data_IF_602476800402
#
_entry.id   IF_602476800402
#
_cell.length_a   1.000
_cell.length_b   1.000
_cell.length_c   1.000
_cell.angle_alpha   90.00
_cell.angle_beta   90.00
_cell.angle_gamma   90.00
#
_symmetry.space_group_name_H-M   'P 1'
#
loop_
_entity.id
_entity.type
_entity.pdbx_description
1 polymer ?
#
# COMPACT_ATOMS: atom_id res chain seq x y z
N UNK A 1 55.99 -6.35 -28.89
CA UNK A 1 54.77 -5.95 -29.76
C UNK A 1 53.77 -5.84 -28.64
N UNK A 2 52.56 -4.74 -28.30
CA UNK A 2 52.11 -4.96 -27.07
C UNK A 2 50.40 -5.12 -27.93
N UNK A 3 49.58 -5.83 -27.91
CA UNK A 3 48.79 -6.39 -28.71
C UNK A 3 47.29 -4.66 -28.60
N UNK A 4 46.84 -4.41 -30.09
CA UNK A 4 45.95 -3.75 -30.38
C UNK A 4 44.66 -3.95 -29.36
N UNK A 5 43.84 -3.42 -28.92
CA UNK A 5 42.73 -4.16 -28.23
C UNK A 5 41.74 -3.12 -29.04
N UNK A 6 40.79 -3.82 -29.93
CA UNK A 6 39.55 -3.38 -30.51
C UNK A 6 38.76 -2.81 -29.75
N UNK A 7 38.21 -1.79 -29.16
CA UNK A 7 36.72 -1.60 -28.41
C UNK A 7 35.85 -1.91 -29.20
N UNK A 8 34.65 -2.38 -29.09
CA UNK A 8 33.46 -2.92 -30.04
C UNK A 8 32.52 -1.97 -29.93
N UNK A 9 32.48 -0.92 -29.98
CA UNK A 9 31.38 0.24 -29.41
C UNK A 9 30.13 -0.66 -30.07
N UNK A 10 29.21 -0.57 -29.08
CA UNK A 10 27.53 -0.81 -29.36
C UNK A 10 27.08 0.11 -30.02
N UNK A 11 26.76 -0.36 -31.09
CA UNK A 11 25.37 0.10 -32.34
C UNK A 11 24.30 0.60 -31.91
N UNK A 12 24.51 1.97 -32.51
CA UNK A 12 23.16 3.26 -32.36
C UNK A 12 21.79 2.75 -31.62
N UNK A 13 21.81 1.11 -32.27
CA UNK A 13 20.61 0.73 -32.04
C UNK A 13 20.11 -0.70 -31.49
N UNK A 14 21.66 -1.10 -30.68
CA UNK A 14 21.12 -2.24 -29.85
C UNK A 14 19.98 -2.15 -28.28
N UNK A 15 19.21 -1.23 -28.30
CA UNK A 15 18.26 -1.09 -27.34
C UNK A 15 16.67 -0.91 -28.13
N UNK A 16 16.17 -2.43 -28.53
CA UNK A 16 15.13 -2.59 -29.34
C UNK A 16 14.29 -3.04 -27.95
N UNK A 17 14.00 -2.51 -26.94
CA UNK A 17 13.09 -3.14 -26.09
C UNK A 17 12.18 -4.04 -26.39
N UNK A 18 11.64 -5.23 -26.55
CA UNK A 18 10.90 -6.36 -26.72
C UNK A 18 9.10 -5.74 -25.99
N UNK A 19 8.70 -5.25 -26.67
CA UNK A 19 7.42 -5.02 -26.27
C UNK A 19 6.97 -6.25 -25.53
N UNK A 20 7.28 -6.25 -24.13
CA UNK A 20 6.48 -7.36 -22.98
C UNK A 20 5.41 -7.15 -22.89
N UNK A 21 4.87 -8.75 -23.13
CA UNK A 21 3.35 -9.28 -23.09
C UNK A 21 2.44 -8.29 -21.95
N UNK A 22 1.71 -7.05 -21.71
CA UNK A 22 0.96 -6.73 -20.82
C UNK A 22 0.00 -7.56 -20.69
N UNK A 23 0.14 -8.02 -19.05
CA UNK A 23 -0.75 -8.88 -18.35
C UNK A 23 -1.99 -7.73 -17.20
N UNK A 24 -1.28 -6.75 -16.88
CA UNK A 24 -1.86 -5.33 -16.29
C UNK A 24 -2.27 -4.26 -17.17
N UNK A 25 -3.32 -3.62 -16.26
CA UNK A 25 -4.32 -3.03 -16.89
C UNK A 25 -3.60 -1.60 -16.80
N UNK A 26 -3.59 -0.90 -18.23
CA UNK A 26 -2.92 0.50 -18.24
C UNK A 26 -3.24 1.46 -16.97
N UNK A 27 -4.41 1.45 -16.45
CA UNK A 27 -4.47 2.47 -15.22
C UNK A 27 -5.26 1.70 -13.90
N UNK A 28 -4.35 1.26 -13.15
CA UNK A 28 -5.04 0.68 -11.71
C UNK A 28 -4.96 1.41 -10.63
N UNK A 29 -6.18 1.98 -9.56
CA UNK A 29 -6.08 2.10 -8.44
C UNK A 29 -6.40 0.70 -7.38
N UNK A 30 -5.30 1.12 -6.34
CA UNK A 30 -5.50 -0.14 -5.49
C UNK A 30 -6.73 0.28 -4.68
N UNK A 31 -6.55 1.17 -3.96
CA UNK A 31 -7.53 1.85 -3.09
C UNK A 31 -8.26 3.17 -3.48
N UNK A 32 -9.54 3.17 -2.97
CA UNK A 32 -10.25 4.56 -2.88
C UNK A 32 -9.99 5.22 -1.38
N UNK A 33 -10.02 6.45 -0.95
CA UNK A 33 -10.12 7.54 0.37
C UNK A 33 -10.58 8.47 -0.17
N UNK A 34 -12.06 8.98 0.75
CA UNK A 34 -12.37 10.29 1.17
C UNK A 34 -10.98 11.45 1.50
N UNK A 35 -10.91 12.59 0.47
CA UNK A 35 -9.92 13.27 0.50
C UNK A 35 -9.90 14.04 2.33
N UNK A 36 -11.06 14.17 2.57
CA UNK A 36 -10.89 14.65 4.04
C UNK A 36 -11.06 13.52 5.13
N UNK A 37 -10.84 14.16 6.86
CA UNK A 37 -10.75 12.84 7.77
C UNK A 37 -9.68 12.49 7.94
N UNK A 38 -9.82 11.14 7.87
CA UNK A 38 -8.18 10.38 8.54
C UNK A 38 -7.03 10.25 7.60
N UNK A 39 -6.04 10.63 7.95
CA UNK A 39 -4.68 10.70 6.78
C UNK A 39 -4.09 9.20 6.95
N UNK A 40 -4.12 8.92 6.08
CA UNK A 40 -3.36 7.65 5.24
C UNK A 40 -2.04 7.75 5.32
N UNK A 41 -1.57 7.09 6.51
CA UNK A 41 -0.09 7.54 7.16
C UNK A 41 1.41 6.32 6.37
N UNK A 42 0.69 4.92 6.93
CA UNK A 42 1.23 3.99 6.09
C UNK A 42 0.52 3.07 5.21
N UNK A 43 0.99 2.26 3.96
CA UNK A 43 0.50 1.32 3.30
C UNK A 43 1.61 0.79 2.89
N UNK A 44 1.87 -0.68 3.26
CA UNK A 44 3.17 -1.67 3.35
C UNK A 44 2.65 -2.99 2.98
N UNK A 45 3.59 -3.89 2.58
CA UNK A 45 4.04 -5.00 2.70
C UNK A 45 3.78 -5.39 4.37
N UNK A 46 3.01 -6.76 5.04
CA UNK A 46 3.46 -7.08 5.94
C UNK A 46 4.58 -7.38 6.37
N UNK A 47 5.52 -7.78 7.20
CA UNK A 47 6.91 -8.45 8.08
C UNK A 47 6.96 -9.76 7.80
N UNK A 48 5.64 -10.40 8.42
CA UNK A 48 5.90 -12.07 8.40
C UNK A 48 4.70 -12.69 7.89
N UNK A 49 3.67 -11.77 7.30
CA UNK A 49 2.72 -12.23 6.13
C UNK A 49 2.45 -11.66 4.55
N UNK A 50 1.54 -12.88 4.22
CA UNK A 50 1.33 -11.92 2.77
C UNK A 50 -0.21 -11.29 2.79
N UNK A 51 0.05 -9.99 3.30
CA UNK A 51 -0.60 -9.13 3.46
C UNK A 51 -0.28 -7.72 3.16
N UNK A 52 -1.29 -7.04 3.27
CA UNK A 52 -1.00 -5.50 3.54
C UNK A 52 -1.04 -4.75 5.04
N UNK A 53 -0.34 -3.64 5.13
CA UNK A 53 -0.15 -2.94 6.65
C UNK A 53 -0.92 -1.71 6.28
N UNK A 54 -2.44 -1.12 6.58
CA UNK A 54 -2.98 0.04 6.49
C UNK A 54 -2.59 0.74 8.05
N UNK A 55 -2.45 1.98 7.72
CA UNK A 55 -2.14 2.65 8.83
C UNK A 55 -3.08 4.26 8.29
N UNK A 56 -4.20 4.52 9.46
CA UNK A 56 -4.43 5.73 9.33
C UNK A 56 -4.31 6.59 10.70
N UNK A 57 -4.68 7.80 10.89
CA UNK A 57 -4.58 8.87 11.84
C UNK A 57 -5.67 9.65 12.30
N UNK A 58 -6.01 10.18 13.33
CA UNK A 58 -6.69 11.54 13.25
C UNK A 58 -6.00 12.68 13.35
N UNK A 59 -5.67 13.75 12.27
CA UNK A 59 -4.90 14.74 12.49
C UNK A 59 -5.47 16.03 13.27
N UNK A 60 -6.58 16.04 13.84
CA UNK A 60 -7.05 16.69 14.74
C UNK A 60 -6.89 16.51 16.39
N UNK A 61 -6.16 17.56 16.77
CA UNK A 61 -6.23 17.75 18.50
C UNK A 61 -7.63 17.62 19.05
N UNK A 62 -9.12 17.79 18.50
CA UNK A 62 -9.97 18.42 18.86
C UNK A 62 -11.23 17.38 18.09
N UNK A 63 -12.18 16.63 18.35
CA UNK A 63 -13.40 16.09 17.69
C UNK A 63 -12.05 14.77 16.99
N UNK A 64 -13.46 13.51 17.21
CA UNK A 64 -13.56 12.51 16.47
C UNK A 64 -13.98 12.08 15.11
N UNK A 65 -13.37 11.58 14.14
CA UNK A 65 -13.62 11.37 12.96
C UNK A 65 -13.95 9.71 12.36
N UNK A 66 -14.52 9.52 11.46
CA UNK A 66 -15.00 7.89 11.02
C UNK A 66 -14.54 8.10 10.07
N UNK A 67 -14.51 7.00 8.75
CA UNK A 67 -14.12 6.66 7.85
C UNK A 67 -14.00 5.31 7.27
N UNK A 68 -13.60 5.32 6.48
CA UNK A 68 -13.78 3.49 5.24
C UNK A 68 -12.94 3.51 3.93
N UNK A 69 -11.82 2.64 3.47
CA UNK A 69 -10.97 3.00 2.39
C UNK A 69 -11.85 1.79 1.61
N UNK A 70 -12.52 2.10 0.20
CA UNK A 70 -12.29 1.12 -0.36
C UNK A 70 -11.29 0.52 -1.21
N UNK A 71 -11.02 -1.04 -1.25
CA UNK A 71 -10.38 -1.36 -2.33
C UNK A 71 -11.03 -1.89 -3.18
N UNK A 72 -10.07 -1.74 -4.36
CA UNK A 72 -10.27 -2.27 -5.94
C UNK A 72 -10.41 -3.89 -5.81
N UNK A 73 -10.00 -4.78 -5.41
CA UNK A 73 -9.85 -5.68 -4.91
C UNK A 73 -10.52 -6.46 -3.70
N UNK A 74 -11.53 -7.44 -3.77
CA UNK A 74 -12.47 -7.93 -2.71
C UNK A 74 -11.29 -8.21 -1.24
N UNK A 75 -11.84 -8.07 -0.54
CA UNK A 75 -11.21 -7.87 0.72
C UNK A 75 -11.53 -9.23 1.39
N UNK A 76 -10.74 -10.18 1.63
CA UNK A 76 -10.76 -11.07 2.44
C UNK A 76 -10.67 -11.38 3.96
N UNK A 77 -10.24 -10.44 4.40
CA UNK A 77 -9.66 -10.27 5.85
C UNK A 77 -9.37 -8.77 6.49
N UNK A 78 -9.74 -8.24 7.40
CA UNK A 78 -9.90 -6.66 8.10
C UNK A 78 -9.33 -7.16 9.47
N UNK A 79 -8.53 -7.08 9.78
CA UNK A 79 -8.09 -7.02 11.74
C UNK A 79 -7.17 -5.69 11.97
N UNK A 80 -7.97 -5.29 13.01
CA UNK A 80 -6.74 -4.32 13.54
C UNK A 80 -5.71 -5.15 14.19
N UNK A 81 -4.52 -3.91 14.08
CA UNK A 81 -2.91 -4.54 14.80
C UNK A 81 -2.15 -3.34 15.33
N UNK A 82 -1.33 -3.95 16.46
CA UNK A 82 -0.38 -2.54 16.89
C UNK A 82 0.62 -2.01 16.17
N UNK A 83 1.00 -1.40 16.26
CA UNK A 83 2.51 -1.01 15.95
C UNK A 83 3.56 -1.76 15.39
N UNK A 84 3.46 -2.62 15.84
CA UNK A 84 4.78 -4.18 15.73
C UNK A 84 3.61 -5.39 15.24
N UNK A 85 2.52 -5.06 14.47
CA UNK A 85 1.82 -5.58 13.31
C UNK A 85 1.26 -7.19 14.28
N UNK A 86 1.11 -7.34 15.30
CA UNK A 86 0.37 -8.17 16.40
C UNK A 86 -1.29 -7.68 16.01
N UNK A 87 -1.79 -8.82 15.95
CA UNK A 87 -3.37 -8.30 15.80
C UNK A 87 -4.07 -8.40 17.11
N UNK A 88 -4.83 -7.71 17.40
CA UNK A 88 -5.85 -7.26 18.71
C UNK A 88 -7.21 -7.61 18.37
N UNK A 89 -7.89 -8.58 19.54
CA UNK A 89 -9.25 -8.61 19.00
C UNK A 89 -9.97 -7.01 19.77
N UNK A 90 -10.41 -6.62 18.20
CA UNK A 90 -11.43 -5.61 18.09
C UNK A 90 -12.56 -5.93 17.17
N UNK A 91 -13.58 -5.59 17.56
CA UNK A 91 -14.57 -5.72 16.45
C UNK A 91 -14.72 -4.62 16.06
N UNK A 92 -14.45 -4.52 14.64
CA UNK A 92 -14.21 -3.35 13.75
C UNK A 92 -15.10 -3.79 12.39
N UNK A 93 -15.76 -3.17 11.50
CA UNK A 93 -16.75 -3.52 10.25
C UNK A 93 -15.55 -3.35 9.38
N UNK A 94 -15.73 -4.35 8.44
CA UNK A 94 -14.61 -4.91 7.06
C UNK A 94 -14.51 -3.34 6.35
N UNK A 95 -13.33 -2.97 6.44
CA UNK A 95 -13.11 -1.86 5.58
C UNK A 95 -13.14 -0.57 6.50
N UNK A 96 -13.33 -0.62 7.62
CA UNK A 96 -14.11 0.55 7.97
C UNK A 96 -12.83 1.01 9.30
N UNK A 97 -12.26 2.15 9.72
CA UNK A 97 -11.48 2.88 10.49
C UNK A 97 -12.30 2.51 11.95
N UNK A 98 -13.64 2.90 12.06
CA UNK A 98 -14.34 2.90 13.33
C UNK A 98 -13.96 4.19 13.52
N UNK A 99 -14.02 4.57 14.76
CA UNK A 99 -14.10 6.02 15.55
C UNK A 99 -12.95 6.08 15.75
N UNK A 100 -12.34 7.02 15.25
CA UNK A 100 -11.00 7.43 15.42
C UNK A 100 -10.96 8.68 16.19
N UNK A 101 -10.46 8.35 17.61
CA UNK A 101 -10.40 10.09 18.84
C UNK A 101 -9.02 11.07 18.37
N UNK A 102 -9.41 12.22 18.59
CA UNK A 102 -8.13 12.90 18.29
C UNK A 102 -6.82 12.92 18.67
N UNK A 103 -5.82 13.19 17.56
CA UNK A 103 -4.58 12.30 17.75
C UNK A 103 -4.07 10.49 17.38
N UNK A 104 -5.30 9.93 17.40
CA UNK A 104 -5.80 8.59 17.56
C UNK A 104 -4.59 7.96 16.31
N UNK A 105 -4.38 7.18 16.23
CA UNK A 105 -3.99 6.26 14.98
C UNK A 105 -4.02 4.68 15.10
N UNK A 106 -4.58 3.91 13.93
CA UNK A 106 -5.08 2.33 14.00
C UNK A 106 -4.07 2.01 12.54
N UNK A 107 -4.28 1.02 13.11
CA UNK A 107 -3.42 -0.28 11.76
C UNK A 107 -4.11 -0.95 11.48
N UNK A 108 -4.04 -1.49 10.17
CA UNK A 108 -5.45 -2.77 9.85
C UNK A 108 -4.04 -3.63 9.11
N UNK A 109 -4.14 -5.02 9.30
CA UNK A 109 -3.97 -5.44 8.45
C UNK A 109 -4.94 -6.13 7.39
N UNK A 110 -4.53 -6.52 6.35
CA UNK A 110 -5.85 -6.77 4.64
C UNK A 110 -5.21 -7.89 4.27
N UNK A 111 -5.92 -8.33 3.68
CA UNK A 111 -5.82 -9.68 3.18
C UNK A 111 -6.73 -9.80 1.77
N UNK A 112 -6.76 -10.12 1.08
CA UNK A 112 -7.33 -10.31 -0.55
C UNK A 112 -8.10 -11.62 -1.14
#
# INVERSE_FOLDING_TARGET
MTPIQCYNKIPYNAMKLNVGEQDKPLTYSLLNKGKKGAVLSVLKKAEDDDALILRVYNPAETGSIEGHIDFTQPVTSWREVSLDERVRETNVAMQSFGELKPCQARSFQIKF
#
